data_IF_157561287940
#
_entry.id   IF_157561287940
#
_cell.length_a   1.000
_cell.length_b   1.000
_cell.length_c   1.000
_cell.angle_alpha   90.00
_cell.angle_beta   90.00
_cell.angle_gamma   90.00
#
_symmetry.space_group_name_H-M   'P 1'
#
loop_
_entity.id
_entity.type
_entity.pdbx_description
1 polymer ?
#
# COMPACT_ATOMS: atom_id res chain seq x y z
N UNK A 1 -6.95 -11.15 10.09
CA UNK A 1 -6.63 -9.85 10.33
C UNK A 1 -6.50 -9.02 9.54
N UNK A 2 -6.69 -8.30 8.46
CA UNK A 2 -5.50 -7.52 7.89
C UNK A 2 -5.83 -6.33 7.80
N UNK A 3 -4.82 -5.84 9.10
CA UNK A 3 -5.40 -4.35 9.62
C UNK A 3 -3.72 -3.18 8.30
N UNK A 4 -4.59 -2.87 7.10
CA UNK A 4 -4.10 -2.05 6.44
C UNK A 4 -3.97 -0.88 7.70
N UNK A 5 -2.64 -0.34 7.20
CA UNK A 5 -1.99 0.76 8.59
C UNK A 5 -2.98 2.39 8.06
N UNK A 6 -4.05 1.92 6.96
CA UNK A 6 -4.36 2.93 6.36
C UNK A 6 -6.24 2.85 6.89
N UNK A 7 -6.31 4.35 7.16
CA UNK A 7 -8.04 4.03 6.90
C UNK A 7 -8.72 4.56 5.49
N UNK A 8 -9.19 3.42 5.16
CA UNK A 8 -9.75 3.38 4.03
C UNK A 8 -10.86 4.37 3.93
N UNK A 9 -11.38 4.87 5.24
CA UNK A 9 -12.71 6.15 5.32
C UNK A 9 -11.76 7.04 5.09
N UNK A 10 -10.71 7.55 4.88
CA UNK A 10 -10.35 8.80 4.94
C UNK A 10 -10.18 9.48 3.41
N UNK A 11 -10.22 8.01 2.35
CA UNK A 11 -9.88 8.37 1.27
C UNK A 11 -11.51 7.91 0.33
N UNK A 12 -11.77 6.91 0.57
CA UNK A 12 -12.64 6.11 -0.33
C UNK A 12 -14.47 5.98 0.13
N UNK A 13 -14.05 6.10 1.50
CA UNK A 13 -15.10 5.95 2.27
C UNK A 13 -16.24 7.14 2.12
N UNK A 14 -17.76 7.11 1.43
CA UNK A 14 -18.60 7.61 1.96
C UNK A 14 -19.23 7.91 3.27
N UNK A 15 -19.36 8.89 3.76
CA UNK A 15 -20.17 8.86 5.03
C UNK A 15 -21.42 8.54 5.02
N UNK A 16 -21.84 7.85 4.99
CA UNK A 16 -23.38 7.16 5.48
C UNK A 16 -23.31 7.32 7.15
N UNK A 17 -24.55 7.57 7.21
CA UNK A 17 -24.70 7.39 8.95
C UNK A 17 -24.02 6.38 9.86
N UNK A 18 -23.25 5.13 9.57
CA UNK A 18 -23.10 4.11 9.92
C UNK A 18 -21.57 4.19 9.72
N UNK A 19 -20.99 4.58 9.08
CA UNK A 19 -19.86 5.06 8.63
C UNK A 19 -18.86 5.43 9.34
N UNK A 20 -17.99 5.39 10.42
CA UNK A 20 -17.24 6.18 11.41
C UNK A 20 -16.39 7.23 10.27
N UNK A 21 -16.39 8.53 10.72
CA UNK A 21 -15.74 9.67 10.03
C UNK A 21 -14.02 9.12 10.51
N UNK A 22 -13.28 9.86 9.23
CA UNK A 22 -11.81 9.83 9.03
C UNK A 22 -11.33 10.21 9.99
N UNK A 23 -11.77 11.29 10.59
CA UNK A 23 -10.81 11.68 12.33
C UNK A 23 -11.24 10.46 13.17
N UNK A 24 -12.10 9.76 12.83
CA UNK A 24 -12.40 8.61 14.28
C UNK A 24 -11.49 7.56 13.87
N UNK A 25 -11.43 7.26 12.12
CA UNK A 25 -10.08 6.09 11.79
C UNK A 25 -8.79 6.69 12.02
N UNK A 26 -8.82 7.70 11.42
CA UNK A 26 -7.21 8.62 12.39
C UNK A 26 -6.89 8.28 13.39
N UNK A 27 -7.84 8.61 14.86
CA UNK A 27 -8.15 8.11 16.14
C UNK A 27 -7.51 6.95 16.54
N UNK A 28 -8.52 6.37 15.72
CA UNK A 28 -8.56 4.46 15.73
C UNK A 28 -7.05 3.74 15.73
N UNK A 29 -6.63 4.51 14.47
CA UNK A 29 -5.02 4.11 14.17
C UNK A 29 -3.81 4.69 14.53
N UNK A 30 -3.85 5.69 15.39
CA UNK A 30 -3.26 6.65 16.06
C UNK A 30 -3.43 5.54 17.71
N UNK A 31 -4.64 5.21 18.09
CA UNK A 31 -4.64 4.45 19.44
C UNK A 31 -3.71 2.85 19.39
N UNK A 32 -4.07 2.49 18.27
CA UNK A 32 -3.50 1.36 18.30
C UNK A 32 -2.03 0.85 18.23
N UNK A 33 -1.39 2.25 17.03
CA UNK A 33 0.25 2.57 16.95
C UNK A 33 0.43 2.88 18.66
N UNK A 34 -0.39 3.67 19.29
CA UNK A 34 0.06 3.88 20.64
C UNK A 34 0.10 3.00 21.94
N UNK A 35 -0.35 1.85 21.08
CA UNK A 35 -0.66 0.56 22.44
C UNK A 35 0.78 -0.16 22.34
N UNK A 36 1.23 -0.43 23.45
CA UNK A 36 1.63 -1.13 23.72
C UNK A 36 1.78 -2.98 22.89
N UNK A 37 0.56 -2.95 22.69
CA UNK A 37 -0.20 -4.64 22.22
C UNK A 37 0.64 -4.40 20.87
N UNK A 38 0.93 -3.90 19.66
CA UNK A 38 1.32 -3.11 18.73
C UNK A 38 2.93 -3.78 18.35
N UNK A 39 3.75 -3.27 19.48
CA UNK A 39 5.24 -3.69 19.23
C UNK A 39 5.22 -5.03 19.82
N UNK A 40 4.23 -5.48 21.32
CA UNK A 40 4.41 -6.45 21.49
C UNK A 40 4.71 -7.59 20.79
N UNK A 41 3.15 -7.49 19.93
CA UNK A 41 2.31 -8.52 18.95
C UNK A 41 3.73 -8.77 17.73
N UNK A 42 4.56 -7.38 17.62
CA UNK A 42 5.53 -7.41 16.00
C UNK A 42 6.57 -8.08 16.56
N UNK A 43 7.11 -7.59 18.18
CA UNK A 43 8.27 -8.26 18.84
C UNK A 43 8.11 -10.17 18.63
N UNK A 44 6.78 -10.52 19.11
CA UNK A 44 6.76 -11.55 19.37
C UNK A 44 7.01 -12.53 17.91
N UNK A 45 6.33 -12.48 16.87
CA UNK A 45 6.25 -12.18 15.31
C UNK A 45 7.58 -12.64 15.02
N UNK A 46 8.58 -12.01 15.09
CA UNK A 46 9.91 -11.44 15.03
C UNK A 46 10.81 -12.81 15.68
N UNK A 47 10.47 -12.71 16.96
CA UNK A 47 11.14 -13.89 17.41
C UNK A 47 10.58 -15.41 17.57
N UNK A 48 9.88 -15.64 16.86
CA UNK A 48 9.21 -16.88 16.81
C UNK A 48 9.21 -16.96 14.97
N UNK A 49 9.82 -16.25 14.24
CA UNK A 49 10.37 -16.71 12.73
C UNK A 49 11.95 -16.83 13.14
N UNK A 50 12.76 -15.77 13.79
CA UNK A 50 14.13 -16.21 14.00
C UNK A 50 14.16 -17.91 14.44
N UNK A 51 13.27 -17.87 15.86
CA UNK A 51 13.15 -19.73 16.08
C UNK A 51 12.76 -20.50 15.05
N UNK A 52 11.66 -20.38 14.29
CA UNK A 52 11.12 -21.37 13.32
C UNK A 52 12.29 -21.49 11.86
N UNK A 53 13.24 -20.35 12.14
CA UNK A 53 14.72 -20.61 10.83
C UNK A 53 15.30 -21.56 11.45
N UNK A 54 15.30 -21.50 12.39
CA UNK A 54 16.63 -21.86 13.52
C UNK A 54 18.03 -20.85 13.56
N UNK A 55 17.92 -19.70 13.30
CA UNK A 55 18.63 -18.66 12.91
C UNK A 55 20.38 -19.17 13.47
N UNK A 56 20.19 -19.63 14.57
CA UNK A 56 21.69 -19.90 14.76
C UNK A 56 22.35 -20.78 14.04
N UNK A 57 21.48 -22.13 13.35
CA UNK A 57 21.87 -23.07 12.37
C UNK A 57 22.63 -22.14 10.92
N UNK A 58 22.01 -20.69 10.48
CA UNK A 58 22.26 -20.19 9.32
C UNK A 58 22.71 -18.80 9.57
N UNK A 59 24.38 -19.32 9.18
CA UNK A 59 24.50 -17.65 9.60
C UNK A 59 24.59 -16.56 8.87
N UNK A 60 24.12 -16.81 7.90
CA UNK A 60 23.64 -15.39 6.52
C UNK A 60 22.01 -15.39 6.55
N UNK A 61 21.20 -15.62 7.49
CA UNK A 61 19.86 -15.60 7.48
C UNK A 61 19.53 -14.63 8.75
N UNK A 62 18.99 -13.29 7.59
CA UNK A 62 18.35 -11.97 8.49
C UNK A 62 16.89 -12.13 8.12
N UNK A 63 15.94 -11.44 8.46
CA UNK A 63 14.60 -10.97 8.39
C UNK A 63 14.77 -9.70 8.39
N UNK A 64 14.53 -9.45 7.02
CA UNK A 64 13.98 -8.22 6.48
C UNK A 64 12.59 -7.33 7.01
N UNK A 65 12.83 -6.50 7.67
CA UNK A 65 11.23 -5.72 8.13
C UNK A 65 11.53 -4.10 7.34
N UNK A 66 10.69 -4.45 6.16
CA UNK A 66 10.22 -2.87 5.69
C UNK A 66 9.35 -2.21 6.16
N UNK A 67 9.76 -0.65 6.00
CA UNK A 67 8.62 0.32 6.42
C UNK A 67 7.86 0.61 5.18
N UNK A 68 7.11 1.55 5.07
CA UNK A 68 5.86 2.03 4.74
C UNK A 68 6.79 3.87 3.68
N UNK A 69 6.36 3.53 2.39
CA UNK A 69 6.74 5.11 1.97
C UNK A 69 5.05 5.84 2.29
N UNK A 70 5.40 7.42 2.73
CA UNK A 70 4.56 8.26 2.44
C UNK A 70 3.46 8.59 1.56
N UNK A 71 2.35 9.05 1.20
CA UNK A 71 1.66 8.37 0.04
C UNK A 71 1.38 9.80 -0.63
N UNK A 72 1.57 10.60 -0.05
CA UNK A 72 1.39 12.34 -0.39
C UNK A 72 2.03 13.12 -0.54
N UNK A 73 2.74 13.73 -1.22
CA UNK A 73 3.26 15.16 -1.35
C UNK A 73 2.16 15.85 -0.67
N UNK A 74 2.34 16.83 0.97
CA UNK A 74 2.02 17.25 1.65
C UNK A 74 2.38 19.15 1.44
N UNK A 75 3.82 19.28 0.56
CA UNK A 75 4.05 20.80 0.81
C UNK A 75 3.00 21.62 -0.15
N UNK A 76 2.33 21.88 -0.88
CA UNK A 76 1.82 22.61 -2.20
C UNK A 76 0.47 22.01 -1.65
N UNK A 77 -0.39 23.24 -1.98
CA UNK A 77 -1.96 23.19 -2.12
C UNK A 77 -2.73 22.34 -3.92
N UNK A 78 -2.25 22.38 -4.21
CA UNK A 78 -2.63 21.43 -5.32
C UNK A 78 -3.63 20.46 -5.45
N UNK A 79 -3.67 19.83 -4.36
CA UNK A 79 -4.89 19.08 -3.58
C UNK A 79 -5.73 19.21 -3.53
N UNK A 80 -5.37 20.57 -2.52
CA UNK A 80 -6.46 20.73 -1.66
C UNK A 80 -8.20 20.31 -1.75
N UNK A 81 -8.72 21.14 -3.00
CA UNK A 81 -9.79 20.66 -3.77
C UNK A 81 -10.13 19.61 -4.54
N UNK A 82 -9.05 18.92 -4.41
CA UNK A 82 -9.43 17.56 -5.15
C UNK A 82 -9.52 15.91 -4.19
N UNK A 83 -10.39 14.86 -4.71
CA UNK A 83 -10.01 13.82 -4.05
C UNK A 83 -9.62 12.80 -4.97
N UNK A 84 -9.11 11.99 -4.60
CA UNK A 84 -9.02 10.58 -5.71
C UNK A 84 -10.09 9.97 -6.48
N UNK A 85 -10.58 10.96 -6.80
CA UNK A 85 -11.68 10.75 -7.65
C UNK A 85 -12.85 9.71 -8.19
N UNK A 86 -12.74 9.22 -6.95
CA UNK A 86 -14.01 7.71 -7.64
C UNK A 86 -15.03 7.67 -7.00
N UNK A 87 -15.42 9.31 -6.05
CA UNK A 87 -16.30 9.56 -5.64
C UNK A 87 -16.74 10.61 -6.17
N UNK A 88 -17.84 11.36 -6.52
CA UNK A 88 -18.69 12.38 -5.95
C UNK A 88 -19.39 13.26 -4.92
N UNK A 89 -18.63 14.11 -4.36
CA UNK A 89 -18.26 14.15 -2.61
C UNK A 89 -17.21 13.83 -2.19
N UNK A 90 -16.30 12.96 -2.35
CA UNK A 90 -15.17 12.36 -1.63
C UNK A 90 -14.08 13.58 -0.69
N UNK A 91 -13.67 12.85 0.62
CA UNK A 91 -13.20 13.73 0.95
C UNK A 91 -11.91 14.28 0.58
N UNK A 92 -11.99 15.57 1.04
CA UNK A 92 -11.14 16.81 -0.19
C UNK A 92 -9.53 16.34 0.56
N UNK A 93 -8.51 16.34 -0.17
CA UNK A 93 -7.10 15.72 0.25
C UNK A 93 -6.16 17.42 0.41
N UNK A 94 -6.69 17.66 1.98
CA UNK A 94 -6.46 18.90 2.01
C UNK A 94 -4.79 18.92 2.50
N UNK A 95 -4.04 19.80 2.25
CA UNK A 95 -2.27 19.48 2.75
C UNK A 95 -2.44 19.47 4.26
N UNK A 96 -3.50 19.65 5.42
CA UNK A 96 -3.56 19.21 5.84
C UNK A 96 -4.09 17.68 6.32
N UNK A 97 -5.12 17.18 5.63
CA UNK A 97 -5.51 15.88 6.05
C UNK A 97 -4.06 14.54 5.20
N UNK A 98 -3.48 15.25 3.64
CA UNK A 98 -1.95 14.71 3.51
C UNK A 98 -0.80 14.80 4.70
N UNK A 99 -0.75 15.83 4.92
CA UNK A 99 0.30 15.50 6.58
C UNK A 99 -0.27 14.95 7.44
N UNK A 100 -1.45 14.74 8.20
CA UNK A 100 -1.81 13.52 8.99
C UNK A 100 -1.83 12.38 8.59
N UNK A 101 -1.91 11.85 7.49
CA UNK A 101 -1.89 10.60 6.93
C UNK A 101 -0.50 10.03 7.04
N UNK A 102 0.11 11.05 6.21
CA UNK A 102 1.40 10.69 6.16
C UNK A 102 2.53 10.66 7.21
N UNK A 103 2.02 11.74 8.29
CA UNK A 103 2.29 11.17 9.84
C UNK A 103 1.91 9.81 10.52
N UNK A 104 0.80 8.97 9.96
CA UNK A 104 0.90 7.92 10.56
C UNK A 104 1.82 6.60 9.94
N UNK A 105 2.10 7.12 8.76
CA UNK A 105 2.93 6.56 8.37
C UNK A 105 4.25 6.65 9.01
N UNK A 106 4.71 8.19 8.95
CA UNK A 106 6.21 8.20 9.93
C UNK A 106 6.13 7.35 11.29
N UNK A 107 4.98 7.47 11.91
CA UNK A 107 4.45 6.58 13.28
C UNK A 107 4.43 5.33 13.22
N UNK A 108 4.16 4.59 12.44
CA UNK A 108 4.38 3.20 11.73
C UNK A 108 5.78 2.93 11.73
N UNK A 109 6.29 3.92 11.17
CA UNK A 109 7.85 3.39 10.54
C UNK A 109 8.85 3.66 11.84
N UNK A 110 7.86 4.47 12.60
CA UNK A 110 9.22 4.58 13.58
C UNK A 110 8.68 3.49 14.96
N UNK A 111 7.79 3.18 14.86
CA UNK A 111 7.37 1.44 16.11
C UNK A 111 8.28 0.57 15.30
N UNK A 112 8.07 0.12 13.97
CA UNK A 112 8.65 -0.50 13.58
C UNK A 112 10.20 -0.41 13.71
N UNK A 113 10.91 0.53 13.37
CA UNK A 113 12.29 0.85 13.84
C UNK A 113 12.90 0.36 15.48
N UNK A 114 11.82 0.61 16.11
CA UNK A 114 12.14 0.30 16.93
C UNK A 114 11.80 -1.17 17.68
N UNK A 115 11.06 -1.44 17.58
CA UNK A 115 10.99 -2.95 17.43
C UNK A 115 11.87 -3.92 17.18
N UNK A 116 12.60 -3.65 15.70
CA UNK A 116 13.83 -4.33 15.24
C UNK A 116 15.05 -4.04 16.35
N UNK A 117 15.06 -2.74 16.48
CA UNK A 117 16.25 -2.65 17.60
C UNK A 117 15.90 -3.46 18.72
N UNK A 118 14.61 -3.35 19.42
CA UNK A 118 14.47 -4.34 20.98
C UNK A 118 15.02 -5.70 20.76
N UNK A 119 14.48 -6.24 19.00
CA UNK A 119 14.95 -7.98 18.98
C UNK A 119 15.80 -7.97 19.10
N UNK A 120 17.18 -6.88 18.14
CA UNK A 120 18.09 -6.88 17.89
C UNK A 120 19.09 -6.99 19.03
N UNK A 121 19.07 -6.44 20.34
CA UNK A 121 19.44 -5.83 21.53
C UNK A 121 19.23 -7.20 22.07
N UNK A 122 18.48 -8.40 22.32
CA UNK A 122 18.29 -9.27 22.99
C UNK A 122 19.48 -10.38 22.12
N UNK A 123 20.04 -10.53 21.32
CA UNK A 123 21.10 -11.43 20.91
C UNK A 123 22.22 -11.11 21.04
N UNK A 124 22.83 -11.42 21.84
CA UNK A 124 25.04 -10.67 21.97
C UNK A 124 25.61 -11.17 20.90
N UNK A 125 24.73 -11.49 19.60
CA UNK A 125 25.99 -11.62 18.14
C UNK A 125 26.05 -9.60 18.17
N UNK A 126 27.32 -9.66 17.33
CA UNK A 126 27.60 -8.32 16.98
C UNK A 126 26.62 -8.18 15.44
N UNK A 127 26.27 -9.11 14.91
CA UNK A 127 25.43 -9.41 13.81
C UNK A 127 24.03 -9.22 13.78
N UNK A 128 23.34 -7.88 13.12
CA UNK A 128 22.01 -7.70 12.85
C UNK A 128 21.42 -9.13 12.94
N UNK A 129 20.51 -9.29 13.18
CA UNK A 129 19.31 -10.54 12.84
C UNK A 129 18.11 -10.25 12.00
N UNK A 130 17.76 -8.76 12.09
CA UNK A 130 16.49 -8.42 12.05
C UNK A 130 17.04 -7.03 11.12
N UNK A 131 16.57 -6.74 10.17
CA UNK A 131 17.09 -5.31 9.26
C UNK A 131 15.74 -4.52 9.29
N UNK A 132 15.88 -3.78 9.20
CA UNK A 132 14.78 -2.27 9.36
C UNK A 132 15.04 -1.60 8.02
N UNK A 133 14.27 -1.71 6.83
CA UNK A 133 14.81 -0.96 5.61
C UNK A 133 13.85 0.29 5.26
N UNK A 134 14.28 1.41 5.55
CA UNK A 134 13.26 2.54 5.33
C UNK A 134 13.41 2.77 3.88
N UNK A 135 12.56 3.09 3.33
CA UNK A 135 12.74 3.42 2.04
C UNK A 135 11.79 4.93 1.21
N UNK A 136 11.40 5.23 2.32
CA UNK A 136 10.08 6.39 1.96
C UNK A 136 11.24 7.45 1.02
N UNK A 137 12.25 7.70 1.03
CA UNK A 137 13.00 8.80 0.85
C UNK A 137 12.74 8.27 -1.26
N UNK A 138 12.65 7.25 -1.24
CA UNK A 138 13.15 7.38 -3.17
C UNK A 138 12.02 7.43 -3.45
N UNK A 139 10.56 7.55 -2.87
CA UNK A 139 9.08 7.75 -3.26
C UNK A 139 9.12 9.19 -3.35
N UNK A 140 9.89 9.87 -3.39
CA UNK A 140 10.09 11.37 -3.27
C UNK A 140 9.64 11.94 -4.91
N UNK A 141 8.91 12.73 -4.89
CA UNK A 141 8.71 12.98 -6.68
C UNK A 141 7.36 11.83 -7.05
N UNK A 142 7.30 10.54 -6.46
CA UNK A 142 6.73 9.98 -7.30
C UNK A 142 5.01 9.42 -6.09
N UNK A 143 5.08 10.48 -5.10
CA UNK A 143 3.72 10.38 -4.47
C UNK A 143 2.74 11.02 -5.18
N UNK A 144 1.41 10.85 -4.76
CA UNK A 144 0.05 11.42 -4.92
C UNK A 144 0.76 12.66 -4.92
N UNK A 145 -0.42 13.92 -5.69
CA UNK A 145 -0.09 15.28 -5.12
C UNK A 145 1.01 15.93 -4.99
N UNK A 146 1.99 15.54 -5.98
CA UNK A 146 3.10 15.52 -6.40
C UNK A 146 3.29 17.26 -7.21
N UNK A 147 4.04 18.05 -7.23
CA UNK A 147 3.87 19.24 -7.85
C UNK A 147 3.48 19.24 -8.91
N UNK A 148 2.66 20.03 -9.71
CA UNK A 148 2.51 20.21 -10.80
C UNK A 148 1.18 18.57 -11.85
N UNK A 149 0.96 17.71 -10.77
CA UNK A 149 0.02 16.72 -10.45
C UNK A 149 -1.35 17.06 -10.54
N UNK A 150 -2.45 17.14 -11.34
CA UNK A 150 -3.72 17.02 -11.00
C UNK A 150 -4.91 15.78 -10.79
N UNK A 151 -4.74 15.27 -9.36
CA UNK A 151 -5.59 14.21 -9.12
C UNK A 151 -6.93 14.16 -9.14
N UNK A 152 -7.09 12.84 -9.96
CA UNK A 152 -6.97 11.67 -9.87
C UNK A 152 -6.27 11.58 -11.27
N UNK A 153 -4.46 11.24 -11.27
CA UNK A 153 -4.29 11.30 -12.65
C UNK A 153 -4.02 9.61 -12.92
N UNK A 154 -4.55 8.56 -13.26
CA UNK A 154 -4.44 7.44 -13.66
C UNK A 154 -3.14 7.17 -14.58
N UNK A 155 -3.09 8.20 -15.21
CA UNK A 155 -2.17 7.94 -16.71
C UNK A 155 -0.89 8.69 -16.57
N UNK A 156 -0.32 8.91 -15.22
CA UNK A 156 0.83 9.60 -14.81
C UNK A 156 1.77 8.13 -14.14
N UNK A 157 2.91 8.06 -15.23
CA UNK A 157 3.60 6.80 -14.94
C UNK A 157 4.64 6.91 -13.76
N UNK A 158 5.22 7.94 -13.73
CA UNK A 158 5.32 8.80 -12.66
C UNK A 158 4.82 7.95 -11.02
N UNK A 159 3.98 8.45 -11.02
CA UNK A 159 3.53 7.85 -9.22
C UNK A 159 3.33 6.44 -9.03
N UNK A 160 4.51 6.13 -8.32
CA UNK A 160 4.30 4.63 -7.63
C UNK A 160 3.99 4.26 -7.20
N UNK A 161 2.40 4.36 -6.79
CA UNK A 161 1.43 3.86 -6.19
C UNK A 161 0.36 3.77 -7.35
N UNK A 162 -0.40 2.62 -6.72
CA UNK A 162 -1.80 1.91 -7.56
C UNK A 162 -2.80 3.47 -7.12
N UNK A 163 -3.63 3.50 -7.85
CA UNK A 163 -4.97 4.20 -7.77
C UNK A 163 -5.87 2.62 -8.19
N UNK A 164 -7.39 3.15 -7.41
CA UNK A 164 -8.19 2.33 -7.95
C UNK A 164 -8.64 2.01 -9.34
N UNK A 165 -8.03 0.62 -9.83
CA UNK A 165 -8.13 0.63 -11.12
C UNK A 165 -7.03 0.89 -11.82
N UNK A 166 -5.98 1.81 -11.62
CA UNK A 166 -4.84 2.37 -11.97
C UNK A 166 -3.86 1.28 -12.92
N UNK A 167 -3.27 1.81 -13.99
CA UNK A 167 -2.38 0.79 -14.23
C UNK A 167 -1.58 0.47 -13.39
N UNK A 168 -0.02 -0.32 -14.02
CA UNK A 168 1.10 -0.55 -13.49
C UNK A 168 1.97 -0.04 -14.67
N UNK A 169 3.35 0.67 -14.02
CA UNK A 169 4.23 1.33 -14.45
C UNK A 169 5.85 0.82 -15.06
N UNK A 170 5.27 -0.83 -14.92
CA UNK A 170 6.59 -1.42 -14.95
C UNK A 170 6.97 -1.31 -16.66
N UNK A 171 8.47 -0.90 -17.22
CA UNK A 171 8.75 -1.63 -18.68
C UNK A 171 8.51 -3.06 -18.65
N UNK A 172 7.67 -3.68 -19.50
CA UNK A 172 7.43 -4.70 -19.50
C UNK A 172 8.73 -5.59 -20.01
N UNK A 173 9.82 -5.67 -19.45
CA UNK A 173 10.54 -6.60 -19.42
C UNK A 173 9.82 -8.27 -20.07
N UNK A 174 10.81 -8.66 -20.66
CA UNK A 174 10.39 -10.69 -21.30
C UNK A 174 9.65 -11.16 -20.16
N UNK A 175 9.03 -11.01 -19.31
CA UNK A 175 8.33 -11.39 -18.44
C UNK A 175 7.07 -11.25 -17.87
N UNK A 176 6.67 -10.21 -19.06
CA UNK A 176 5.59 -9.42 -18.66
C UNK A 176 4.58 -10.23 -19.20
N UNK A 177 3.41 -10.79 -18.40
CA UNK A 177 2.56 -11.58 -18.90
C UNK A 177 2.44 -11.12 -20.16
N UNK A 178 2.34 -11.35 -21.33
CA UNK A 178 1.69 -11.21 -22.25
C UNK A 178 -0.17 -10.76 -21.97
N UNK A 179 -0.64 -9.53 -21.87
CA UNK A 179 -1.93 -9.91 -21.54
C UNK A 179 -2.54 -10.51 -22.87
N UNK A 180 -2.95 -11.30 -22.52
CA UNK A 180 -3.94 -12.44 -23.06
C UNK A 180 -5.44 -11.46 -23.76
N UNK A 181 -6.19 -11.62 -24.39
CA UNK A 181 -7.16 -10.76 -24.69
C UNK A 181 -8.72 -11.54 -23.68
N UNK A 182 -8.54 -12.12 -22.92
CA UNK A 182 -9.93 -12.61 -21.93
C UNK A 182 -10.75 -11.88 -21.94
N UNK A 183 -11.82 -11.81 -22.70
CA UNK A 183 -13.23 -10.97 -22.42
C UNK A 183 -13.64 -11.27 -21.44
N UNK A 184 -13.41 -11.15 -20.79
CA UNK A 184 -14.24 -10.98 -18.82
C UNK A 184 -15.42 -9.59 -19.59
N UNK A 185 -15.87 -9.82 -19.77
CA UNK A 185 -17.38 -9.21 -20.07
C UNK A 185 -17.71 -8.61 -18.22
N UNK A 186 -16.89 -7.48 -18.13
CA UNK A 186 -17.33 -6.86 -16.63
C UNK A 186 -19.07 -6.37 -16.74
N UNK A 187 -20.07 -7.04 -15.65
CA UNK A 187 -21.31 -6.79 -15.49
C UNK A 187 -21.09 -5.35 -16.24
N UNK A 188 -22.24 -5.28 -16.71
CA UNK A 188 -21.96 -3.79 -17.55
C UNK A 188 -23.24 -2.77 -16.03
N UNK A 189 -22.83 -2.04 -15.50
CA UNK A 189 -23.41 -1.22 -14.85
C UNK A 189 -23.56 -0.02 -14.80
N UNK A 190 -24.71 0.57 -15.13
CA UNK A 190 -24.70 1.53 -15.45
C UNK A 190 -24.16 2.35 -14.39
N UNK A 191 -23.19 3.62 -14.92
CA UNK A 191 -22.70 4.26 -13.64
C UNK A 191 -23.58 5.85 -12.81
N UNK A 192 -25.10 5.87 -13.40
CA UNK A 192 -26.11 7.03 -12.85
C UNK A 192 -26.64 6.26 -11.69
N UNK A 193 -26.82 4.70 -11.96
CA UNK A 193 -27.80 4.10 -10.83
C UNK A 193 -27.70 3.37 -10.22
N UNK A 194 -26.10 3.08 -10.24
CA UNK A 194 -25.63 1.91 -9.95
C UNK A 194 -25.12 2.06 -7.90
N UNK A 195 -24.64 3.34 -7.62
CA UNK A 195 -24.43 3.56 -6.85
C UNK A 195 -25.86 3.58 -5.46
N UNK A 196 -26.46 3.67 -5.32
CA UNK A 196 -27.81 3.44 -4.53
C UNK A 196 -27.79 1.56 -4.20
N UNK A 197 -27.85 1.07 -4.95
CA UNK A 197 -28.34 -0.40 -4.90
C UNK A 197 -26.64 -0.73 -4.21
N UNK A 198 -25.40 -0.18 -4.93
CA UNK A 198 -24.49 -1.02 -4.26
C UNK A 198 -24.12 -0.63 -3.12
N UNK A 199 -24.46 0.71 -2.27
CA UNK A 199 -24.59 0.46 -1.23
C UNK A 199 -25.19 0.30 -0.26
N UNK A 200 -26.69 -0.35 -0.96
CA UNK A 200 -27.49 -0.53 0.25
C UNK A 200 -27.64 -2.35 -0.11
N UNK A 201 -26.43 -3.34 -1.18
CA UNK A 201 -26.22 -4.14 -0.89
C UNK A 201 -25.29 -4.60 0.59
N UNK A 202 -24.27 -3.91 0.94
CA UNK A 202 -23.43 -3.89 1.60
C UNK A 202 -22.03 -4.14 0.43
N UNK A 203 -22.43 -5.07 -0.43
CA UNK A 203 -21.16 -5.63 -1.33
C UNK A 203 -20.12 -4.83 -1.44
N UNK A 204 -19.36 -4.69 -1.22
CA UNK A 204 -17.55 -3.87 -1.67
C UNK A 204 -17.53 -4.16 -2.92
N UNK A 205 -17.94 -5.34 -3.52
CA UNK A 205 -17.69 -5.69 -5.01
C UNK A 205 -18.45 -4.89 -6.12
N UNK A 206 -20.02 -5.07 -5.23
CA UNK A 206 -20.77 -4.29 -6.49
C UNK A 206 -20.27 -2.78 -6.34
N UNK A 207 -19.98 -2.10 -5.08
CA UNK A 207 -19.95 -1.01 -5.23
C UNK A 207 -18.41 -0.39 -5.62
N UNK A 208 -17.59 -1.13 -5.93
CA UNK A 208 -15.97 -1.41 -6.77
C UNK A 208 -16.66 -0.71 -8.15
N UNK A 209 -17.16 -2.30 -8.46
CA UNK A 209 -17.71 -1.69 -10.20
C UNK A 209 -18.48 -0.72 -10.69
N UNK A 210 -19.20 -0.28 -9.66
CA UNK A 210 -20.43 0.82 -9.39
C UNK A 210 -18.98 1.83 -10.02
N UNK A 211 -18.30 2.62 -8.85
CA UNK A 211 -17.09 3.25 -9.11
C UNK A 211 -16.21 3.56 -10.56
N UNK A 212 -15.87 1.96 -10.41
CA UNK A 212 -15.13 1.91 -11.70
C UNK A 212 -15.65 2.51 -13.17
N UNK A 213 -17.15 1.81 -13.46
CA UNK A 213 -18.21 2.66 -14.08
C UNK A 213 -18.27 3.94 -14.23
N UNK A 214 -18.43 4.78 -13.10
CA UNK A 214 -17.92 5.89 -13.01
C UNK A 214 -16.82 7.05 -13.26
N UNK A 215 -16.18 6.47 -13.16
CA UNK A 215 -14.77 6.81 -13.23
C UNK A 215 -14.66 6.62 -15.09
N UNK A 216 -14.87 5.55 -15.26
CA UNK A 216 -14.90 5.38 -17.03
C UNK A 216 -15.83 6.04 -17.91
N UNK A 217 -16.98 6.39 -17.15
CA UNK A 217 -17.84 7.53 -18.05
C UNK A 217 -17.39 8.55 -17.65
N UNK A 218 -16.32 9.49 -17.23
CA UNK A 218 -15.78 10.49 -16.53
C UNK A 218 -14.97 10.83 -17.76
N UNK A 219 -14.21 9.53 -17.67
CA UNK A 219 -12.44 9.69 -18.66
C UNK A 219 -12.90 8.09 -19.73
N UNK A 220 -13.20 8.27 -20.80
CA UNK A 220 -13.69 7.08 -21.73
C UNK A 220 -12.28 6.71 -21.90
N UNK A 221 -11.16 7.66 -21.71
CA UNK A 221 -9.83 6.80 -22.26
C UNK A 221 -9.49 5.67 -21.03
N UNK A 222 -9.62 5.70 -19.70
CA UNK A 222 -9.36 5.02 -18.82
C UNK A 222 -9.19 3.44 -19.27
N UNK A 223 -8.14 3.27 -19.29
CA UNK A 223 -7.67 1.73 -19.48
C UNK A 223 -7.62 0.71 -18.03
N UNK A 224 -8.90 0.17 -17.66
CA UNK A 224 -8.92 -0.14 -16.23
C UNK A 224 -7.66 -1.37 -16.72
N UNK A 225 -6.95 -1.65 -15.76
CA UNK A 225 -6.06 -2.84 -15.45
C UNK A 225 -6.91 -4.24 -15.00
N UNK A 226 -6.70 -5.38 -16.86
CA UNK A 226 -7.43 -6.74 -16.49
C UNK A 226 -7.13 -7.48 -15.00
N UNK A 227 -8.17 -8.14 -14.35
CA UNK A 227 -8.02 -8.99 -13.47
C UNK A 227 -7.42 -10.37 -13.95
N UNK A 228 -6.45 -10.44 -13.04
CA UNK A 228 -5.79 -11.83 -13.25
C UNK A 228 -6.71 -12.73 -12.39
N UNK A 229 -7.19 -13.44 -13.05
CA UNK A 229 -8.02 -15.18 -12.84
C UNK A 229 -7.46 -16.02 -12.63
N UNK A 230 -7.03 -16.11 -11.41
CA UNK A 230 -6.36 -17.53 -10.60
C UNK A 230 -7.34 -18.65 -11.24
N UNK A 231 -6.83 -19.54 -11.96
CA UNK A 231 -7.86 -20.45 -12.47
C UNK A 231 -7.75 -21.60 -11.56
N UNK A 232 -9.51 -21.76 -10.72
CA UNK A 232 -9.74 -22.31 -9.80
C UNK A 232 -11.77 -22.47 -9.66
N UNK A 233 -12.22 -23.33 -10.03
CA UNK A 233 -13.46 -23.67 -9.88
C UNK A 233 -14.24 -23.06 -8.68
N UNK A 234 -15.46 -21.99 -9.04
CA UNK A 234 -16.54 -22.31 -7.82
C UNK A 234 -16.52 -20.70 -7.21
N UNK A 235 -17.42 -19.94 -7.51
CA UNK A 235 -17.57 -19.67 -6.66
C UNK A 235 -17.20 -17.26 -6.82
N UNK A 236 -16.50 -17.22 -8.03
CA UNK A 236 -15.51 -16.15 -8.18
C UNK A 236 -15.95 -14.45 -8.53
N UNK A 237 -17.08 -14.13 -8.20
CA UNK A 237 -17.68 -13.02 -8.52
C UNK A 237 -17.25 -11.88 -7.62
N UNK A 238 -17.14 -12.90 -5.77
CA UNK A 238 -16.78 -11.55 -4.79
C UNK A 238 -15.17 -11.75 -4.66
N UNK A 239 -14.68 -12.41 -5.00
CA UNK A 239 -13.08 -12.21 -4.77
C UNK A 239 -12.14 -11.63 -5.67
N UNK A 240 -13.33 -11.09 -6.95
CA UNK A 240 -12.57 -10.35 -8.11
C UNK A 240 -12.64 -8.73 -7.55
N UNK A 241 -13.68 -8.23 -6.64
CA UNK A 241 -13.10 -6.60 -6.50
C UNK A 241 -12.73 -6.50 -5.40
N UNK A 242 -12.15 -7.03 -4.42
CA UNK A 242 -11.12 -7.07 -3.54
C UNK A 242 -9.89 -6.90 -3.98
N UNK A 243 -9.62 -7.70 -5.55
CA UNK A 243 -8.12 -7.00 -5.95
C UNK A 243 -8.03 -5.76 -6.17
N UNK A 244 -9.42 -5.45 -6.91
CA UNK A 244 -8.92 -3.57 -7.53
C UNK A 244 -8.70 -2.61 -6.28
N UNK A 245 -9.50 -2.95 -5.11
CA UNK A 245 -9.10 -2.43 -4.23
C UNK A 245 -7.70 -2.64 -2.79
N UNK A 246 -7.26 -3.81 -2.95
CA UNK A 246 -6.27 -4.51 -2.35
C UNK A 246 -5.32 -3.73 -2.73
N UNK A 247 -5.02 -3.63 -4.43
CA UNK A 247 -3.99 -2.92 -5.25
C UNK A 247 -3.79 -1.60 -4.84
N UNK A 248 -4.87 -0.97 -4.33
CA UNK A 248 -4.97 0.92 -3.95
C UNK A 248 -3.75 1.14 -2.95
N UNK A 249 -3.00 2.10 -3.42
CA UNK A 249 -1.88 2.86 -2.41
C UNK A 249 -0.95 1.17 -2.00
N UNK A 250 -1.17 0.39 -3.05
CA UNK A 250 0.31 -0.92 -2.76
C UNK A 250 1.08 0.13 -3.87
N UNK A 251 2.88 -0.24 -3.80
CA UNK A 251 3.68 0.22 -4.97
C UNK A 251 3.00 -0.73 -6.31
N UNK A 252 3.71 0.14 -7.51
CA UNK A 252 3.45 -0.23 -8.81
C UNK A 252 4.69 -0.79 -8.81
N UNK A 253 5.14 -1.36 -9.99
CA UNK A 253 6.37 -1.96 -10.53
C UNK A 253 7.71 -1.27 -10.37
N UNK A 254 7.54 0.03 -10.81
CA UNK A 254 8.83 0.87 -10.19
C UNK A 254 8.95 1.66 -8.92
N UNK A 255 8.18 1.18 -7.74
CA UNK A 255 7.74 1.34 -6.90
C UNK A 255 8.61 -0.04 -5.99
N UNK A 256 8.00 -1.10 -6.39
CA UNK A 256 8.64 -2.54 -5.69
C UNK A 256 10.32 -2.39 -6.29
N UNK A 257 10.59 -1.94 -7.61
CA UNK A 257 11.76 -1.74 -7.99
C UNK A 257 12.70 -1.31 -6.89
N UNK A 258 12.27 0.64 -6.26
CA UNK A 258 12.93 0.93 -5.39
C UNK A 258 13.00 0.33 -4.15
N UNK A 259 12.15 -0.08 -3.80
CA UNK A 259 11.89 -1.07 -2.70
C UNK A 259 13.20 -2.31 -2.45
N UNK A 260 12.99 -3.04 -3.80
CA UNK A 260 13.62 -3.93 -3.92
C UNK A 260 15.44 -3.23 -3.66
N UNK A 261 15.65 -2.38 -4.53
CA UNK A 261 17.27 -2.07 -4.44
C UNK A 261 17.71 -1.29 -3.13
N UNK A 262 16.77 -0.24 -2.17
CA UNK A 262 16.88 -0.78 -0.90
C UNK A 262 17.12 -1.61 -0.13
N UNK A 263 16.21 -2.75 -0.30
CA UNK A 263 16.80 -4.04 0.51
C UNK A 263 18.06 -4.82 0.65
N UNK A 264 18.54 -4.60 -1.00
CA UNK A 264 19.63 -5.07 -1.30
C UNK A 264 20.81 -4.48 -1.23
N UNK A 265 20.64 -2.51 -0.67
CA UNK A 265 21.82 -1.83 -0.11
C UNK A 265 21.46 -2.12 1.19
N UNK A 266 20.59 -2.29 2.38
CA UNK A 266 21.12 -2.73 3.52
C UNK A 266 21.47 -4.30 3.76
N UNK A 267 21.02 -4.93 2.53
CA UNK A 267 21.39 -6.11 2.95
C UNK A 267 22.93 -6.20 2.84
N UNK A 268 23.64 -5.85 1.73
CA UNK A 268 24.93 -5.70 1.47
C UNK A 268 26.07 -4.83 2.45
N UNK A 269 24.96 -4.03 3.09
CA UNK A 269 26.04 -3.39 3.92
C UNK A 269 26.55 -4.31 5.54
N UNK A 270 25.33 -5.47 5.64
CA UNK A 270 24.98 -6.35 7.00
C UNK A 270 26.04 -7.45 6.54
N UNK A 271 26.23 -7.88 5.42
CA UNK A 271 27.00 -9.44 4.71
C UNK A 271 28.13 -8.81 4.12
N UNK A 272 28.61 -7.67 3.58
CA UNK A 272 29.54 -7.62 3.07
C UNK A 272 31.04 -6.92 3.95
N UNK A 273 30.54 -6.32 5.05
CA UNK A 273 31.41 -5.87 6.07
C UNK A 273 32.07 -7.40 6.45
N UNK A 274 31.30 -8.83 6.18
CA UNK A 274 31.92 -9.83 6.95
C UNK A 274 33.33 -10.43 5.71
N UNK A 275 33.02 -10.02 4.80
CA UNK A 275 34.13 -10.32 3.71
C UNK A 275 34.96 -9.45 4.11
N UNK A 276 35.37 -8.59 4.28
CA UNK A 276 36.83 -7.42 4.63
C UNK A 276 37.27 -8.32 6.04
N UNK A 277 36.52 -8.83 7.07
CA UNK A 277 36.79 -9.09 7.99
C UNK A 277 37.65 -10.27 8.62
N UNK A 278 37.10 -11.34 7.40
CA UNK A 278 37.22 -12.83 7.14
C UNK A 278 38.57 -12.74 6.63
N UNK A 279 39.09 -11.73 6.18
CA UNK A 279 40.55 -11.31 5.55
C UNK A 279 42.02 -11.00 6.30
N UNK A 280 41.12 -10.30 7.23
CA UNK A 280 42.39 -9.99 8.37
C UNK A 280 42.82 -10.96 9.59
#
# INVERSE_FOLDING_TARGET
MQTTPFPPQCIFRFYGFYSGTCAAAIRRATNLLDSPAFELSLEMALLSLLDAARWEQHPRFAIVVTGYARFFDARTSACDDRSLGVWLGGPKLSARLRARLNGLVDDVNARLRSTVRAVNSRFASRRQRVLFVDYDEQFDGHRFCEPGVLEPDYQREDTWFFLVGGKDNGSGGEGAVKEEPWRVELPVVDPDTCLGPARDSGDWGALAVCYMAMAKQRDPSLRLARPVVADGDDGASTQYTSIYYAKTFHPRSLGHEAIRNAVYREWEKVFDEDLVHSLE
#
